data_IF_440386741164
#
_entry.id   IF_440386741164
#
_cell.length_a   1.000
_cell.length_b   1.000
_cell.length_c   1.000
_cell.angle_alpha   90.00
_cell.angle_beta   90.00
_cell.angle_gamma   90.00
#
_symmetry.space_group_name_H-M   'P 1'
#
loop_
_entity.id
_entity.type
_entity.pdbx_description
1 polymer ?
#
# COMPACT_ATOMS: atom_id res chain seq x y z
N UNK A 1 43.64 -8.62 -19.95
CA UNK A 1 42.46 -8.61 -21.00
C UNK A 1 40.99 -9.21 -21.02
N UNK A 2 41.47 -11.04 -20.67
CA UNK A 2 40.06 -11.51 -20.73
C UNK A 2 39.34 -11.15 -19.49
N UNK A 3 40.12 -10.86 -18.00
CA UNK A 3 39.26 -10.46 -16.91
C UNK A 3 38.57 -8.94 -17.22
N UNK A 4 39.19 -8.06 -17.69
CA UNK A 4 38.61 -6.88 -18.04
C UNK A 4 37.21 -7.16 -19.25
N UNK A 5 37.57 -7.93 -19.43
CA UNK A 5 36.30 -7.65 -20.30
C UNK A 5 34.97 -8.93 -19.86
N UNK A 6 35.22 -9.68 -18.84
CA UNK A 6 34.45 -10.35 -17.93
C UNK A 6 33.87 -9.66 -17.10
N UNK A 7 34.83 -8.42 -16.47
CA UNK A 7 34.35 -7.29 -15.31
C UNK A 7 33.58 -6.49 -16.17
N UNK A 8 33.60 -6.40 -17.46
CA UNK A 8 33.05 -5.39 -18.39
C UNK A 8 31.73 -5.83 -18.34
N UNK A 9 31.40 -7.23 -19.25
CA UNK A 9 29.87 -7.80 -19.29
C UNK A 9 29.08 -8.10 -17.73
N UNK A 10 30.52 -7.71 -16.33
CA UNK A 10 29.29 -8.17 -15.50
C UNK A 10 28.55 -6.50 -14.62
N UNK A 11 30.34 -5.91 -14.93
CA UNK A 11 29.01 -4.39 -14.30
C UNK A 11 27.84 -3.73 -15.41
N UNK A 12 28.25 -4.46 -17.04
CA UNK A 12 26.77 -4.17 -18.15
C UNK A 12 25.34 -4.90 -17.33
N UNK A 13 25.65 -6.15 -16.92
CA UNK A 13 24.82 -7.07 -16.36
C UNK A 13 24.43 -6.24 -14.96
N UNK A 14 24.75 -5.98 -13.82
CA UNK A 14 23.85 -5.24 -13.05
C UNK A 14 23.09 -4.10 -13.06
N UNK A 15 23.98 -2.96 -13.88
CA UNK A 15 23.40 -1.78 -14.32
C UNK A 15 22.12 -2.07 -15.19
N UNK A 16 22.07 -3.20 -15.98
CA UNK A 16 20.76 -3.36 -16.39
C UNK A 16 20.11 -3.66 -15.32
N UNK A 17 20.33 -4.74 -15.09
CA UNK A 17 19.23 -5.08 -14.07
C UNK A 17 18.84 -4.40 -12.99
N UNK A 18 19.66 -3.41 -12.74
CA UNK A 18 19.71 -2.02 -11.42
C UNK A 18 18.55 -0.88 -12.07
N UNK A 19 18.73 -0.61 -13.59
CA UNK A 19 17.60 -0.35 -14.52
C UNK A 19 16.31 -0.65 -14.61
N UNK A 20 16.38 -1.93 -14.71
CA UNK A 20 15.28 -2.63 -15.02
C UNK A 20 13.94 -2.44 -13.42
N UNK A 21 14.86 -2.82 -12.48
CA UNK A 21 14.55 -2.60 -10.99
C UNK A 21 14.05 -0.95 -10.58
N UNK A 22 14.77 -0.40 -11.22
CA UNK A 22 14.52 1.24 -10.68
C UNK A 22 13.54 1.63 -10.20
N UNK A 23 12.40 1.42 -10.75
CA UNK A 23 10.76 1.45 -9.91
C UNK A 23 10.80 0.91 -8.41
N UNK A 24 11.21 -0.27 -8.34
CA UNK A 24 11.15 -0.62 -6.89
C UNK A 24 12.64 -0.09 -5.65
N UNK A 25 13.60 0.15 -6.52
CA UNK A 25 14.51 0.97 -6.01
C UNK A 25 14.38 2.15 -5.10
N UNK A 26 13.34 2.54 -5.92
CA UNK A 26 12.78 4.18 -6.01
C UNK A 26 11.65 4.17 -5.18
N UNK A 27 10.90 2.70 -5.13
CA UNK A 27 9.72 2.52 -3.97
C UNK A 27 10.24 2.67 -2.30
N UNK A 28 11.58 1.66 -2.71
CA UNK A 28 12.11 1.61 -1.37
C UNK A 28 13.09 2.57 -0.82
N UNK A 29 12.98 3.70 -1.51
CA UNK A 29 13.97 5.12 -1.12
C UNK A 29 13.18 6.34 -1.33
N UNK A 30 13.16 6.61 -2.03
CA UNK A 30 12.88 8.20 -2.49
C UNK A 30 11.47 8.53 -2.26
N UNK A 31 10.73 7.05 -2.71
CA UNK A 31 9.22 6.84 -2.56
C UNK A 31 8.53 7.63 -1.06
N UNK A 32 9.72 6.85 -0.47
CA UNK A 32 10.09 7.15 1.19
C UNK A 32 10.18 8.68 2.16
N UNK A 33 10.74 9.64 1.19
CA UNK A 33 11.56 10.78 1.55
C UNK A 33 10.82 11.91 0.72
N UNK A 34 10.32 11.74 -0.35
CA UNK A 34 9.91 13.00 -1.42
C UNK A 34 8.73 13.49 -1.37
N UNK A 35 8.17 14.63 -0.99
CA UNK A 35 6.93 14.67 -0.99
C UNK A 35 6.08 14.63 -2.26
N UNK A 36 6.76 14.70 -3.21
CA UNK A 36 6.27 14.44 -4.74
C UNK A 36 6.83 12.73 -5.54
N UNK A 37 7.71 12.01 -4.32
CA UNK A 37 8.11 10.68 -4.88
C UNK A 37 7.07 10.10 -5.82
N UNK A 38 5.64 10.10 -6.19
CA UNK A 38 4.86 9.30 -6.82
C UNK A 38 4.96 9.67 -8.21
N UNK A 39 5.16 11.31 -8.38
CA UNK A 39 5.48 12.18 -9.82
C UNK A 39 6.76 11.26 -10.53
N UNK A 40 7.65 11.34 -9.37
CA UNK A 40 9.23 10.85 -10.23
C UNK A 40 9.36 9.17 -10.14
N UNK A 41 8.69 8.66 -9.61
CA UNK A 41 7.84 7.12 -10.35
C UNK A 41 7.77 6.88 -12.18
N UNK A 42 6.98 7.66 -12.30
CA UNK A 42 6.79 8.05 -13.83
C UNK A 42 8.19 8.08 -14.84
N UNK A 43 9.03 8.74 -14.43
CA UNK A 43 10.18 8.46 -15.00
C UNK A 43 10.94 7.64 -14.46
N UNK A 44 11.00 7.48 -13.30
CA UNK A 44 11.54 5.30 -12.85
C UNK A 44 11.08 4.57 -13.85
N UNK A 45 9.59 4.51 -14.01
CA UNK A 45 8.98 3.43 -14.96
C UNK A 45 9.34 3.74 -16.42
N UNK A 46 9.32 5.01 -16.64
CA UNK A 46 9.76 5.17 -18.06
C UNK A 46 11.00 4.74 -18.85
N UNK A 47 11.97 4.83 -17.84
CA UNK A 47 13.59 4.16 -17.87
C UNK A 47 13.95 2.77 -17.64
N UNK A 48 12.93 2.44 -17.05
CA UNK A 48 12.68 0.51 -16.94
C UNK A 48 11.76 0.04 -18.26
N UNK A 49 11.43 0.59 -18.71
CA UNK A 49 10.37 -0.09 -19.88
C UNK A 49 11.25 -0.11 -20.64
N UNK A 50 11.88 1.41 -20.69
CA UNK A 50 12.75 1.91 -22.48
C UNK A 50 13.81 0.59 -21.82
N UNK A 51 14.69 0.15 -20.62
CA UNK A 51 15.43 -0.99 -20.71
C UNK A 51 15.09 -2.35 -20.85
N UNK A 52 13.49 -2.67 -20.35
CA UNK A 52 13.16 -3.84 -20.78
C UNK A 52 13.14 -4.13 -22.09
N UNK A 53 12.48 -3.23 -22.78
CA UNK A 53 11.90 -3.41 -24.57
C UNK A 53 13.38 -3.14 -24.99
N UNK A 54 14.37 -2.96 -24.94
CA UNK A 54 15.59 -2.64 -25.03
C UNK A 54 16.41 -4.72 -25.16
N UNK A 55 16.59 -4.73 -24.07
CA UNK A 55 16.49 -6.31 -23.82
C UNK A 55 15.62 -7.39 -23.72
N UNK A 56 14.74 -7.12 -23.55
CA UNK A 56 13.81 -8.42 -24.08
C UNK A 56 12.94 -8.38 -24.97
N UNK A 57 12.76 -7.68 -25.71
CA UNK A 57 11.84 -6.60 -26.79
C UNK A 57 10.34 -6.83 -26.34
N UNK A 58 9.53 -7.62 -26.84
CA UNK A 58 8.01 -7.47 -27.18
C UNK A 58 7.57 -9.13 -25.97
N UNK A 59 8.43 -9.79 -25.60
CA UNK A 59 8.42 -11.15 -25.11
C UNK A 59 7.82 -11.02 -23.54
N UNK A 60 8.56 -10.05 -23.20
CA UNK A 60 8.04 -9.88 -21.72
C UNK A 60 6.43 -9.56 -21.30
N UNK A 61 6.42 -8.90 -22.34
CA UNK A 61 4.75 -8.29 -22.41
C UNK A 61 3.72 -8.93 -22.92
N UNK A 62 4.29 -9.79 -24.20
CA UNK A 62 3.42 -11.13 -24.70
C UNK A 62 3.00 -11.93 -23.73
N UNK A 63 4.15 -12.37 -22.82
CA UNK A 63 4.27 -13.20 -21.31
C UNK A 63 3.08 -12.82 -20.15
N UNK A 64 2.89 -11.37 -20.28
CA UNK A 64 2.36 -11.21 -18.98
C UNK A 64 0.68 -10.91 -19.29
N UNK A 65 0.70 -10.27 -20.68
CA UNK A 65 -0.66 -10.39 -21.39
C UNK A 65 -1.37 -11.42 -21.14
N UNK A 66 -0.48 -12.91 -21.31
CA UNK A 66 -0.82 -14.01 -21.50
C UNK A 66 -1.26 -14.88 -20.32
N UNK A 67 -0.73 -14.37 -18.83
CA UNK A 67 -0.54 -15.18 -18.04
C UNK A 67 -1.43 -14.24 -16.90
N UNK A 68 -0.77 -12.98 -16.91
CA UNK A 68 -1.27 -12.29 -15.37
C UNK A 68 -2.67 -11.65 -15.79
N UNK A 69 -3.49 -12.41 -14.82
CA UNK A 69 -5.29 -11.61 -14.65
C UNK A 69 -5.09 -10.38 -14.11
N UNK A 70 -4.42 -9.94 -13.45
CA UNK A 70 -4.58 -9.04 -12.57
C UNK A 70 -3.90 -7.31 -13.25
N UNK A 71 -3.27 -7.82 -14.54
CA UNK A 71 -2.67 -6.89 -15.57
C UNK A 71 -4.50 -6.44 -16.50
N UNK A 72 -4.63 -7.35 -16.95
CA UNK A 72 -6.28 -7.56 -17.66
C UNK A 72 -7.36 -6.58 -16.56
N UNK A 73 -7.45 -6.44 -15.38
CA UNK A 73 -8.15 -5.74 -14.70
C UNK A 73 -7.36 -4.41 -14.12
N UNK A 74 -6.24 -4.76 -14.40
CA UNK A 74 -5.54 -2.95 -13.90
C UNK A 74 -5.45 -2.28 -15.65
N UNK A 75 -5.87 -2.93 -17.11
CA UNK A 75 -6.25 -1.99 -18.12
C UNK A 75 -7.71 -1.91 -18.33
N UNK A 76 -8.61 -2.43 -17.52
CA UNK A 76 -10.40 -2.36 -17.20
C UNK A 76 -10.42 -0.93 -16.28
N UNK A 77 -9.49 -0.71 -14.82
CA UNK A 77 -9.94 -0.04 -14.53
C UNK A 77 -9.35 1.19 -14.93
N UNK A 78 -8.17 1.38 -15.57
CA UNK A 78 -7.48 2.37 -16.09
C UNK A 78 -8.43 2.92 -17.07
N UNK A 79 -9.23 2.81 -17.98
CA UNK A 79 -9.96 2.70 -18.87
C UNK A 79 -11.43 3.29 -18.17
N UNK A 80 -11.85 2.47 -17.52
CA UNK A 80 -12.82 3.08 -16.42
C UNK A 80 -12.41 4.52 -15.59
N UNK A 81 -11.30 4.74 -15.37
CA UNK A 81 -11.08 5.90 -14.92
C UNK A 81 -10.75 7.05 -15.62
N UNK A 82 -10.20 6.60 -17.18
CA UNK A 82 -10.21 7.89 -17.61
C UNK A 82 -11.62 8.02 -18.45
N UNK A 83 -12.52 6.99 -18.81
CA UNK A 83 -13.66 7.30 -18.63
C UNK A 83 -14.44 8.39 -17.68
N UNK A 84 -14.44 7.78 -16.83
CA UNK A 84 -14.59 8.87 -15.34
C UNK A 84 -13.99 10.19 -15.18
N UNK A 85 -12.94 10.32 -15.53
CA UNK A 85 -12.15 11.57 -15.81
C UNK A 85 -12.65 12.47 -16.82
N UNK A 86 -12.81 12.01 -17.75
CA UNK A 86 -13.54 13.19 -18.61
C UNK A 86 -14.98 13.10 -18.71
N UNK A 87 -15.98 12.23 -17.87
CA UNK A 87 -17.47 12.70 -17.41
C UNK A 87 -17.44 13.40 -16.74
N UNK A 88 -16.89 13.29 -15.29
CA UNK A 88 -16.92 14.27 -14.60
C UNK A 88 -16.18 14.76 -13.46
N UNK A 89 -14.89 14.58 -14.00
CA UNK A 89 -13.90 14.68 -13.06
C UNK A 89 -13.08 14.10 -12.19
N UNK A 90 -11.95 13.08 -12.44
CA UNK A 90 -11.49 12.59 -11.44
C UNK A 90 -10.24 13.08 -11.20
N UNK A 91 -9.22 12.36 -10.13
CA UNK A 91 -8.34 13.03 -9.29
C UNK A 91 -6.98 12.45 -10.69
N UNK A 92 -6.66 13.41 -11.16
CA UNK A 92 -5.37 13.07 -12.13
C UNK A 92 -3.88 12.32 -11.50
N UNK A 93 -3.49 12.71 -10.58
CA UNK A 93 -3.09 12.22 -9.61
C UNK A 93 -3.15 10.84 -9.51
N UNK A 94 -4.60 10.20 -9.09
CA UNK A 94 -4.74 8.59 -8.89
C UNK A 94 -4.89 7.99 -10.01
N UNK A 95 -5.14 8.30 -11.72
CA UNK A 95 -4.69 8.16 -12.88
C UNK A 95 -3.86 7.91 -13.88
N UNK A 96 -2.79 9.00 -12.84
CA UNK A 96 -1.47 8.92 -13.38
C UNK A 96 -0.53 7.60 -12.58
N UNK A 97 -1.22 7.23 -11.62
CA UNK A 97 -0.21 6.37 -10.48
C UNK A 97 -0.90 4.98 -10.77
N UNK A 98 -2.19 5.06 -11.13
CA UNK A 98 -2.85 3.80 -12.10
C UNK A 98 -1.98 3.31 -13.46
N UNK A 99 -1.99 4.33 -14.42
CA UNK A 99 -1.23 4.05 -15.38
C UNK A 99 0.05 3.70 -15.61
N UNK A 100 0.83 4.47 -14.59
CA UNK A 100 2.33 3.85 -14.54
C UNK A 100 1.88 2.94 -13.65
N UNK A 101 1.35 2.38 -12.89
CA UNK A 101 1.48 0.63 -12.71
C UNK A 101 1.13 -0.12 -13.57
N UNK A 102 0.41 -0.04 -14.18
CA UNK A 102 0.19 -1.04 -15.06
C UNK A 102 0.99 -0.64 -16.47
N UNK A 103 1.54 -0.05 -16.67
CA UNK A 103 2.60 0.24 -17.79
C UNK A 103 3.63 -0.43 -17.61
N UNK A 104 3.80 -0.27 -16.06
CA UNK A 104 5.26 -1.28 -15.74
C UNK A 104 4.88 -2.83 -14.70
N UNK A 105 4.15 -3.61 -14.55
CA UNK A 105 3.42 -4.29 -14.56
C UNK A 105 3.49 -5.20 -15.94
N UNK A 106 2.77 -4.59 -16.85
CA UNK A 106 3.33 -4.83 -18.10
C UNK A 106 4.23 -5.40 -18.75
N UNK A 107 5.24 -4.59 -18.25
CA UNK A 107 6.50 -5.21 -19.28
C UNK A 107 7.36 -5.59 -18.26
N UNK A 108 7.30 -5.53 -17.20
CA UNK A 108 8.33 -6.42 -15.71
C UNK A 108 8.59 -7.58 -16.14
N UNK A 109 9.68 -7.84 -16.29
CA UNK A 109 9.79 -9.81 -16.48
C UNK A 109 10.55 -9.94 -14.59
N UNK A 110 9.06 -10.61 -14.02
CA UNK A 110 9.33 -11.18 -12.70
C UNK A 110 10.65 -11.81 -12.23
N UNK A 111 11.31 -12.64 -13.15
CA UNK A 111 12.28 -13.20 -12.95
C UNK A 111 13.43 -12.34 -12.13
N UNK A 112 13.08 -10.59 -12.28
CA UNK A 112 13.81 -10.56 -11.50
C UNK A 112 14.16 -9.91 -9.94
N UNK A 113 12.92 -10.53 -9.68
CA UNK A 113 12.56 -10.34 -8.14
C UNK A 113 12.68 -11.61 -7.39
N UNK A 114 14.25 -12.14 -7.32
CA UNK A 114 14.70 -13.08 -6.57
C UNK A 114 14.57 -12.52 -5.07
N UNK A 115 14.69 -13.96 -4.24
CA UNK A 115 14.33 -14.02 -3.20
C UNK A 115 15.52 -12.42 -2.52
N UNK A 116 16.59 -12.77 -2.65
CA UNK A 116 18.10 -11.63 -2.79
C UNK A 116 17.72 -10.20 -3.00
N UNK A 117 17.07 -9.66 -4.16
CA UNK A 117 16.87 -8.44 -4.26
C UNK A 117 15.38 -8.25 -3.55
N UNK A 118 14.11 -8.93 -2.99
CA UNK A 118 13.38 -9.14 -2.10
C UNK A 118 13.50 -8.55 -1.21
N UNK A 119 14.26 -9.58 -0.45
CA UNK A 119 14.51 -9.28 1.25
C UNK A 119 15.87 -7.95 1.07
N UNK A 120 16.59 -7.50 0.36
CA UNK A 120 17.29 -6.48 -0.44
C UNK A 120 16.73 -4.97 -0.07
N UNK A 121 15.53 -4.92 -1.04
CA UNK A 121 14.81 -3.75 -1.36
C UNK A 121 13.98 -3.54 -0.12
N UNK A 122 13.34 -5.05 1.02
CA UNK A 122 12.45 -4.74 1.72
C UNK A 122 13.41 -4.02 3.15
N UNK A 123 14.54 -4.33 3.64
CA UNK A 123 15.58 -4.25 4.05
C UNK A 123 15.84 -2.24 3.86
N UNK A 124 16.06 -2.32 2.84
CA UNK A 124 16.16 -0.78 2.78
C UNK A 124 15.15 0.13 3.49
N UNK A 125 14.03 -0.19 2.45
CA UNK A 125 13.02 0.81 2.66
C UNK A 125 12.51 0.60 4.43
N UNK A 126 13.01 -0.64 5.22
CA UNK A 126 12.57 -0.37 6.48
C UNK A 126 13.34 0.60 7.33
N UNK A 127 14.58 0.49 7.03
CA UNK A 127 15.73 1.47 7.34
C UNK A 127 15.59 2.96 7.17
N UNK A 128 15.13 2.77 5.91
CA UNK A 128 14.51 4.51 5.43
C UNK A 128 13.62 5.09 6.35
N UNK A 129 12.62 4.68 6.08
CA UNK A 129 11.30 4.19 6.74
C UNK A 129 11.37 4.81 8.37
N UNK A 130 12.49 4.02 9.13
CA UNK A 130 12.50 4.30 10.39
C UNK A 130 13.23 5.65 10.54
N UNK A 131 14.21 5.67 9.86
CA UNK A 131 15.47 7.01 9.62
C UNK A 131 14.10 8.50 9.48
N UNK A 132 13.27 7.82 8.71
CA UNK A 132 12.40 9.18 8.30
C UNK A 132 11.48 9.60 9.46
N UNK A 133 10.88 8.51 9.73
CA UNK A 133 9.56 8.64 10.74
C UNK A 133 10.23 9.13 11.69
N UNK A 134 11.54 8.84 12.49
CA UNK A 134 12.30 9.12 13.53
C UNK A 134 12.78 10.46 13.74
N UNK A 135 12.99 10.82 12.78
CA UNK A 135 13.54 12.16 12.06
C UNK A 135 12.85 13.30 12.43
N UNK A 136 11.82 13.18 11.49
CA UNK A 136 10.73 14.09 11.39
C UNK A 136 9.80 14.11 12.88
N UNK A 137 9.19 13.17 13.59
CA UNK A 137 8.75 13.05 15.10
C UNK A 137 9.48 12.92 16.18
N UNK A 138 10.92 12.62 15.81
CA UNK A 138 11.23 12.40 17.06
C UNK A 138 12.53 13.49 17.46
N UNK A 139 13.25 13.71 16.60
CA UNK A 139 14.19 14.43 16.22
C UNK A 139 13.93 16.28 15.70
N UNK A 140 13.03 16.01 15.28
CA UNK A 140 12.46 17.53 14.59
C UNK A 140 11.11 18.19 15.85
N UNK A 141 10.83 17.13 15.91
CA UNK A 141 9.43 17.60 16.62
C UNK A 141 8.19 17.61 15.89
N UNK A 142 8.44 17.34 14.65
CA UNK A 142 7.04 17.93 13.64
C UNK A 142 5.82 17.14 13.66
N UNK A 143 4.85 18.23 14.08
CA UNK A 143 3.43 17.83 13.72
C UNK A 143 3.35 17.03 12.44
N UNK A 144 2.59 15.88 12.51
CA UNK A 144 2.11 15.09 11.42
C UNK A 144 1.65 15.77 10.40
N UNK A 145 1.24 17.17 10.24
CA UNK A 145 0.56 17.49 9.01
C UNK A 145 1.32 18.44 8.58
N UNK A 146 2.83 18.61 9.02
CA UNK A 146 3.80 19.32 8.06
C UNK A 146 4.59 17.93 7.52
N UNK A 147 4.79 16.84 7.50
CA UNK A 147 5.29 16.10 7.17
C UNK A 147 5.36 16.48 5.33
N UNK A 148 6.35 16.22 4.95
CA UNK A 148 6.74 16.49 3.86
C UNK A 148 5.29 15.09 2.87
N UNK A 149 4.98 14.02 3.67
CA UNK A 149 4.55 13.19 3.07
C UNK A 149 3.21 12.82 3.81
N UNK A 150 1.86 13.12 3.73
CA UNK A 150 1.20 12.94 5.02
C UNK A 150 1.08 11.40 5.38
N UNK A 151 1.18 11.91 6.86
CA UNK A 151 1.11 11.04 7.77
C UNK A 151 0.31 9.36 7.29
N UNK A 152 -0.98 9.58 7.05
CA UNK A 152 -1.69 8.20 6.73
C UNK A 152 -1.34 7.47 5.70
N UNK A 153 -0.81 8.14 4.38
CA UNK A 153 -0.75 6.92 3.03
C UNK A 153 1.04 6.60 3.43
N UNK A 154 1.30 7.05 4.49
CA UNK A 154 2.77 7.30 4.55
C UNK A 154 2.86 6.06 5.42
N UNK A 155 1.92 6.08 6.54
CA UNK A 155 2.03 4.65 7.66
C UNK A 155 1.15 3.52 7.08
N UNK A 156 0.33 3.70 5.98
CA UNK A 156 0.08 2.21 4.58
C UNK A 156 1.46 2.04 4.52
N UNK A 157 1.91 2.88 3.63
CA UNK A 157 3.32 1.96 2.42
C UNK A 157 3.84 1.54 3.60
N UNK A 158 4.77 2.27 4.55
CA UNK A 158 5.31 1.42 5.71
C UNK A 158 5.22 0.05 6.46
N UNK A 159 3.26 0.22 6.67
CA UNK A 159 2.46 -1.03 7.54
C UNK A 159 2.97 -2.46 6.02
N UNK A 160 2.70 -2.02 4.96
CA UNK A 160 2.98 -2.67 3.63
C UNK A 160 4.47 -3.38 3.64
N UNK A 161 5.44 -2.99 3.71
CA UNK A 161 6.88 -2.87 3.80
C UNK A 161 7.13 -3.87 5.12
N UNK A 162 6.03 -3.37 6.28
CA UNK A 162 6.09 -4.58 7.49
C UNK A 162 5.48 -5.93 7.42
N UNK A 163 4.58 -5.76 6.66
CA UNK A 163 3.92 -7.18 6.22
C UNK A 163 4.89 -8.04 5.66
N UNK A 164 5.54 -7.02 4.60
CA UNK A 164 6.48 -8.01 3.68
C UNK A 164 7.78 -8.64 4.20
N UNK A 165 8.12 -7.55 5.00
CA UNK A 165 9.65 -8.10 5.87
C UNK A 165 8.96 -9.68 6.63
N UNK A 166 7.74 -9.64 7.14
CA UNK A 166 7.10 -10.37 7.94
C UNK A 166 6.89 -11.85 7.24
N UNK A 167 6.66 -11.64 6.71
CA UNK A 167 6.10 -13.13 5.19
C UNK A 167 7.40 -13.44 5.19
N UNK A 168 8.44 -12.37 4.63
CA UNK A 168 9.99 -13.09 4.51
C UNK A 168 10.58 -13.86 5.74
N UNK A 169 10.51 -13.23 6.79
CA UNK A 169 11.01 -13.62 7.89
C UNK A 169 10.24 -15.32 8.19
N UNK A 170 9.01 -15.30 8.22
CA UNK A 170 8.33 -16.92 8.02
C UNK A 170 8.49 -17.78 7.12
N UNK A 171 9.06 -17.39 5.92
CA UNK A 171 9.20 -18.32 4.99
C UNK A 171 10.38 -18.48 4.41
N UNK A 172 11.62 -17.66 5.04
CA UNK A 172 12.60 -18.04 5.11
C UNK A 172 13.34 -19.09 5.73
N UNK A 173 14.70 -20.11 4.94
CA UNK A 173 15.17 -21.23 5.61
C UNK A 173 16.37 -20.74 6.45
N UNK A 174 17.00 -19.90 6.17
CA UNK A 174 18.49 -19.96 6.62
C UNK A 174 18.39 -18.69 7.50
N UNK A 175 19.19 -19.00 8.97
CA UNK A 175 18.82 -17.64 9.63
C UNK A 175 19.23 -16.63 9.86
N UNK A 176 20.31 -16.13 8.91
CA UNK A 176 20.97 -15.36 9.03
C UNK A 176 19.29 -13.85 7.98
N UNK A 177 18.89 -14.89 7.39
CA UNK A 177 17.74 -14.35 6.19
C UNK A 177 16.27 -14.07 7.58
N UNK A 178 16.49 -14.56 8.41
CA UNK A 178 15.20 -14.81 8.87
C UNK A 178 15.56 -13.65 10.34
N UNK A 179 16.60 -13.59 10.65
CA UNK A 179 17.39 -12.54 11.61
C UNK A 179 17.03 -11.26 10.87
N UNK A 180 17.53 -11.12 9.82
CA UNK A 180 17.67 -9.40 8.90
C UNK A 180 16.13 -9.17 8.51
N UNK A 181 15.18 -9.78 7.87
CA UNK A 181 14.20 -9.75 8.05
C UNK A 181 13.59 -9.46 9.26
N UNK A 182 13.30 -10.23 10.07
CA UNK A 182 12.67 -9.74 11.60
C UNK A 182 13.30 -8.19 11.71
N UNK A 183 15.03 -7.89 12.37
CA UNK A 183 14.87 -6.63 11.97
C UNK A 183 13.96 -5.48 11.36
N UNK A 184 13.96 -6.14 9.79
CA UNK A 184 13.71 -4.94 9.11
C UNK A 184 12.05 -5.20 9.44
N UNK A 185 11.14 -5.76 10.06
CA UNK A 185 9.81 -5.82 10.40
C UNK A 185 9.72 -5.10 11.86
N UNK A 186 10.29 -5.32 12.65
CA UNK A 186 10.66 -4.65 13.91
C UNK A 186 10.66 -2.79 13.28
N UNK A 187 11.79 -2.14 12.88
CA UNK A 187 11.72 -1.00 12.15
C UNK A 187 11.12 -0.75 11.66
N UNK A 188 10.22 -1.55 10.77
CA UNK A 188 9.34 -0.65 9.91
C UNK A 188 7.93 -0.88 10.67
N UNK A 189 7.72 -1.90 11.93
CA UNK A 189 6.38 -1.77 12.70
C UNK A 189 6.80 -0.52 13.91
N UNK A 190 7.88 -0.08 14.19
CA UNK A 190 8.10 0.95 14.84
C UNK A 190 8.07 2.42 14.34
N UNK A 191 8.69 2.20 13.14
CA UNK A 191 8.03 3.49 12.43
C UNK A 191 6.46 3.81 11.86
N UNK A 192 5.68 2.98 11.69
CA UNK A 192 4.41 2.56 11.21
C UNK A 192 3.57 3.68 12.81
N UNK A 193 4.20 2.83 14.07
CA UNK A 193 3.49 3.29 14.93
C UNK A 193 4.28 5.39 15.61
N UNK A 194 5.33 5.60 14.81
CA UNK A 194 5.38 6.95 15.05
C UNK A 194 4.35 7.69 14.02
N UNK A 195 3.95 7.38 12.84
CA UNK A 195 3.21 8.23 12.39
C UNK A 195 1.94 8.38 13.24
N UNK A 196 1.56 7.39 14.47
CA UNK A 196 0.47 8.05 14.96
C UNK A 196 -1.27 7.30 13.99
N UNK A 197 -1.09 6.72 13.22
CA UNK A 197 -2.22 6.55 11.97
C UNK A 197 -2.60 5.69 12.68
N UNK A 198 -4.00 5.81 13.60
CA UNK A 198 -4.87 4.60 14.05
C UNK A 198 -5.74 3.95 13.11
N UNK A 199 -6.18 4.64 12.13
CA UNK A 199 -6.58 3.54 10.79
C UNK A 199 -6.15 2.70 10.33
N UNK A 200 -4.53 3.05 10.49
CA UNK A 200 -3.38 1.94 9.32
C UNK A 200 -3.42 0.96 10.60
N UNK A 201 -2.96 1.48 11.76
CA UNK A 201 -2.44 0.30 12.65
C UNK A 201 -3.73 -0.30 13.01
N UNK A 202 -5.11 -0.11 12.71
CA UNK A 202 -6.38 -1.53 12.57
C UNK A 202 -5.97 -2.29 11.31
N UNK A 203 -5.93 -1.46 10.07
CA UNK A 203 -5.63 -2.64 9.14
C UNK A 203 -4.51 -3.37 9.13
N UNK A 204 -2.82 -2.86 9.87
CA UNK A 204 -1.92 -3.79 10.28
C UNK A 204 -2.16 -5.02 11.23
N UNK A 205 -2.69 -4.68 11.75
CA UNK A 205 -3.36 -5.47 13.45
C UNK A 205 -3.73 -6.82 12.53
N UNK A 206 -5.06 -6.41 12.06
CA UNK A 206 -5.82 -7.34 11.01
C UNK A 206 -4.94 -8.43 10.15
N UNK A 207 -3.98 -7.53 9.35
CA UNK A 207 -3.01 -8.10 8.33
C UNK A 207 -1.87 -9.12 9.23
N UNK A 208 -1.34 -8.61 10.56
CA UNK A 208 -1.17 -9.31 11.65
C UNK A 208 -1.15 -10.89 11.55
N UNK A 209 -2.84 -10.61 12.39
CA UNK A 209 -3.53 -12.15 12.58
C UNK A 209 -3.77 -12.55 11.21
N UNK A 210 -3.82 -12.11 10.19
CA UNK A 210 -4.22 -13.30 9.15
C UNK A 210 -3.53 -13.73 8.76
N UNK A 211 -1.98 -13.26 8.69
CA UNK A 211 -0.33 -13.86 8.50
C UNK A 211 -0.43 -14.80 9.44
N UNK A 212 -0.51 -14.40 10.57
CA UNK A 212 -0.55 -15.66 11.75
C UNK A 212 -1.28 -16.93 11.13
N UNK A 213 -2.77 -16.80 11.99
CA UNK A 213 -3.54 -17.80 11.58
C UNK A 213 -3.10 -18.18 10.16
N UNK A 214 -2.99 -17.65 8.70
CA UNK A 214 -2.42 -18.73 7.68
C UNK A 214 -0.97 -19.46 8.04
N UNK A 215 -0.16 -19.22 8.96
CA UNK A 215 0.63 -19.34 9.03
C UNK A 215 0.90 -20.65 10.18
N UNK A 216 -0.05 -20.43 11.16
CA UNK A 216 -0.46 -21.52 11.81
C UNK A 216 -1.10 -22.63 11.18
N UNK A 217 -2.18 -22.35 10.50
CA UNK A 217 -2.89 -23.30 9.47
C UNK A 217 -1.88 -24.39 8.33
N UNK A 218 -0.47 -23.41 7.80
CA UNK A 218 -0.08 -24.44 7.32
C UNK A 218 1.37 -24.99 7.65
N UNK A 219 1.54 -24.68 8.39
CA UNK A 219 2.90 -25.14 9.57
C UNK A 219 2.26 -25.86 10.39
N UNK A 220 2.14 -27.12 10.82
CA UNK A 220 2.13 -27.93 12.27
C UNK A 220 3.31 -27.91 13.16
N UNK A 221 3.51 -26.46 13.49
CA UNK A 221 4.53 -25.61 13.93
C UNK A 221 4.10 -26.25 15.67
N UNK A 222 5.22 -26.45 16.35
CA UNK A 222 5.28 -27.09 17.87
C UNK A 222 6.01 -25.25 18.27
N UNK A 223 4.89 -24.46 18.60
CA UNK A 223 5.38 -23.32 19.32
C UNK A 223 6.54 -23.84 20.48
N UNK A 224 7.81 -23.37 20.73
CA UNK A 224 8.07 -23.81 21.81
C UNK A 224 8.20 -22.89 22.17
N UNK A 225 8.84 -22.98 23.79
CA UNK A 225 8.59 -21.70 24.91
C UNK A 225 9.75 -20.42 24.81
N UNK A 226 10.51 -21.10 24.40
CA UNK A 226 12.04 -19.92 23.80
C UNK A 226 11.02 -18.81 22.68
N UNK A 227 10.62 -20.12 21.82
CA UNK A 227 10.15 -18.44 20.34
C UNK A 227 8.99 -17.79 21.36
N UNK A 228 8.10 -18.22 21.96
CA UNK A 228 7.33 -17.53 22.82
C UNK A 228 7.50 -16.34 23.99
N UNK A 229 8.69 -16.80 24.74
CA UNK A 229 9.31 -15.74 25.72
C UNK A 229 10.06 -14.52 24.70
N UNK A 230 10.88 -14.63 23.20
CA UNK A 230 11.31 -13.41 22.71
C UNK A 230 9.84 -12.32 21.63
N UNK A 231 8.85 -13.34 21.60
CA UNK A 231 7.88 -12.33 20.89
C UNK A 231 7.17 -11.70 22.13
N UNK A 232 7.21 -12.03 23.40
CA UNK A 232 6.56 -11.70 24.22
C UNK A 232 7.85 -10.38 24.61
N UNK A 233 8.72 -10.59 24.82
CA UNK A 233 10.01 -9.77 25.50
C UNK A 233 9.94 -8.38 24.15
N UNK A 234 9.86 -8.69 23.11
CA UNK A 234 9.93 -7.66 21.81
C UNK A 234 8.73 -7.40 22.01
N UNK A 235 7.02 -7.49 22.17
CA UNK A 235 5.99 -7.24 21.91
C UNK A 235 6.22 -6.18 23.23
N UNK A 236 6.80 -6.67 24.80
CA UNK A 236 6.53 -5.62 25.60
C UNK A 236 7.47 -4.23 25.66
N UNK A 237 8.45 -4.83 25.05
CA UNK A 237 9.56 -3.31 25.09
C UNK A 237 9.07 -3.05 23.51
N UNK A 238 8.50 -3.15 22.64
CA UNK A 238 7.67 -2.20 22.03
C UNK A 238 6.78 -1.25 22.25
N UNK A 239 6.47 -2.38 23.21
CA UNK A 239 4.72 -1.72 23.97
C UNK A 239 5.22 -0.29 25.44
N UNK A 240 6.45 -0.89 25.88
CA UNK A 240 6.70 0.14 27.28
C UNK A 240 7.59 1.49 26.10
N UNK A 241 8.09 1.42 25.06
CA UNK A 241 8.70 2.61 24.14
C UNK A 241 7.58 3.55 23.73
N UNK A 242 6.60 2.61 23.10
CA UNK A 242 5.41 3.24 22.40
C UNK A 242 4.34 3.75 23.16
N UNK A 243 4.01 3.52 24.31
CA UNK A 243 3.08 3.72 25.55
C UNK A 243 2.40 5.14 25.53
N UNK A 244 3.83 6.40 25.50
CA UNK A 244 3.04 7.78 25.96
C UNK A 244 2.69 8.16 24.48
N UNK A 245 2.93 7.41 22.77
CA UNK A 245 2.31 7.84 21.88
C UNK A 245 0.77 7.07 21.52
N UNK A 246 0.96 6.00 22.53
CA UNK A 246 -0.34 5.38 22.10
C UNK A 246 -1.43 6.01 23.56
N UNK A 247 -0.91 5.98 24.43
CA UNK A 247 -1.84 6.58 25.66
C UNK A 247 -2.15 8.05 24.64
N UNK A 248 -1.78 8.89 24.29
CA UNK A 248 -2.26 9.43 24.01
C UNK A 248 -3.67 9.85 22.82
N UNK A 249 -2.70 8.72 22.10
CA UNK A 249 -4.07 8.56 21.41
C UNK A 249 -5.34 7.97 21.71
N UNK A 250 -5.19 6.64 22.37
CA UNK A 250 -6.60 6.45 22.94
C UNK A 250 -7.23 7.39 23.72
N UNK A 251 -6.64 8.08 24.81
CA UNK A 251 -7.34 9.45 25.58
C UNK A 251 -7.98 9.96 24.38
N UNK A 252 -7.20 10.92 23.17
CA UNK A 252 -8.19 11.44 22.08
C UNK A 252 -9.12 10.81 21.51
N UNK A 253 -9.23 9.41 21.29
CA UNK A 253 -9.95 8.56 20.82
C UNK A 253 -11.72 8.42 21.78
N UNK A 254 -11.36 8.27 23.21
CA UNK A 254 -11.96 8.21 24.63
C UNK A 254 -12.73 9.64 24.27
N UNK A 255 -12.19 10.70 24.19
CA UNK A 255 -13.25 12.06 24.41
C UNK A 255 -13.54 12.22 22.99
N UNK A 256 -12.98 11.87 22.00
CA UNK A 256 -13.86 11.81 20.33
C UNK A 256 -15.09 11.12 20.88
N UNK A 257 -15.17 9.65 21.17
CA UNK A 257 -16.38 9.06 21.60
C UNK A 257 -17.17 9.91 22.60
N UNK A 258 -17.12 10.39 23.47
CA UNK A 258 -17.62 11.07 24.41
C UNK A 258 -18.49 12.46 23.89
N UNK A 259 -17.67 12.79 22.92
CA UNK A 259 -18.15 14.13 22.32
C UNK A 259 -19.63 13.81 20.79
N UNK A 260 -19.13 12.65 20.58
CA UNK A 260 -20.57 11.92 19.96
C UNK A 260 -21.46 11.66 20.73
N UNK A 261 -21.13 10.97 21.59
CA UNK A 261 -22.31 10.43 22.45
C UNK A 261 -23.18 11.67 23.02
N UNK A 262 -22.77 12.72 22.98
CA UNK A 262 -23.36 13.86 23.46
C UNK A 262 -24.21 15.05 21.93
N UNK A 263 -23.89 13.82 21.19
CA UNK A 263 -24.19 14.90 19.92
C UNK A 263 -23.09 15.97 19.20
N UNK A 264 -22.22 16.21 19.64
CA UNK A 264 -21.15 16.88 19.34
C UNK A 264 -20.47 16.18 17.98
N UNK A 265 -20.77 16.33 16.86
CA UNK A 265 -20.10 15.68 15.73
C UNK A 265 -19.14 16.70 14.75
N UNK A 266 -18.87 17.73 15.52
CA UNK A 266 -17.83 18.57 15.24
C UNK A 266 -16.34 18.20 15.79
N UNK A 267 -15.94 16.95 15.42
CA UNK A 267 -14.48 16.00 15.51
C UNK A 267 -14.29 15.72 14.21
N UNK A 268 -12.96 15.11 14.31
CA UNK A 268 -12.08 14.37 13.18
C UNK A 268 -12.98 13.04 12.83
N UNK A 269 -13.64 12.16 13.71
CA UNK A 269 -14.04 10.87 13.41
C UNK A 269 -15.41 11.62 13.35
N UNK A 270 -16.27 12.58 13.66
CA UNK A 270 -17.50 13.38 13.71
C UNK A 270 -17.90 13.84 11.88
N UNK A 271 -16.88 14.31 11.89
CA UNK A 271 -16.97 14.99 10.70
C UNK A 271 -16.88 13.35 9.11
N UNK A 272 -15.79 12.32 9.63
CA UNK A 272 -16.18 12.04 8.97
C UNK A 272 -17.78 10.95 8.86
N UNK A 273 -18.13 10.54 9.90
CA UNK A 273 -19.81 10.27 10.14
C UNK A 273 -20.90 10.93 9.22
N UNK A 274 -20.69 12.69 9.53
CA UNK A 274 -21.64 13.78 8.73
C UNK A 274 -21.04 13.04 6.93
N UNK A 275 -20.06 12.96 6.44
CA UNK A 275 -19.82 12.75 4.95
C UNK A 275 -20.10 11.03 4.79
N UNK A 276 -20.30 10.40 5.84
CA UNK A 276 -20.85 8.95 5.04
C UNK A 276 -22.31 8.82 5.53
N UNK A 277 -23.07 9.93 6.22
CA UNK A 277 -24.35 10.21 5.77
C UNK A 277 -24.81 10.73 5.31
N UNK A 278 -24.13 11.66 4.70
CA UNK A 278 -24.31 12.55 2.95
C UNK A 278 -24.05 11.70 2.01
N UNK A 279 -23.30 10.81 2.02
CA UNK A 279 -22.78 9.82 0.38
C UNK A 279 -24.04 9.48 -0.06
N UNK A 280 -25.23 8.71 1.00
CA UNK A 280 -26.42 8.21 -0.22
C UNK A 280 -27.44 10.00 -0.84
N UNK A 281 -27.29 11.13 0.19
CA UNK A 281 -28.13 12.04 -0.97
C UNK A 281 -27.19 12.51 -1.61
N UNK A 282 -25.66 12.68 -2.01
CA UNK A 282 -25.11 12.97 -3.00
C UNK A 282 -24.85 12.10 -4.21
N UNK A 283 -24.92 10.57 -4.31
CA UNK A 283 -25.16 9.61 -5.09
C UNK A 283 -26.40 9.70 -6.16
N UNK A 284 -27.52 10.19 -5.09
CA UNK A 284 -29.24 9.51 -5.76
C UNK A 284 -29.14 10.35 -7.56
N UNK A 285 -29.45 9.37 -7.77
CA UNK A 285 -29.52 9.69 -9.57
C UNK A 285 -28.47 9.25 -10.26
N UNK A 286 -27.55 8.63 -9.44
CA UNK A 286 -25.65 8.68 -9.77
C UNK A 286 -25.08 7.51 -9.79
N UNK A 287 -26.06 6.52 -9.17
CA UNK A 287 -25.33 5.44 -8.57
C UNK A 287 -24.53 4.31 -9.07
N UNK A 288 -24.94 4.57 -11.01
CA UNK A 288 -24.05 3.83 -11.10
C UNK A 288 -23.03 3.81 -11.61
N UNK A 289 -22.50 5.60 -12.19
CA UNK A 289 -21.35 6.02 -12.43
C UNK A 289 -20.51 7.13 -11.29
N UNK A 290 -21.34 7.02 -10.55
CA UNK A 290 -20.91 8.18 -9.56
C UNK A 290 -20.80 9.91 -9.84
N UNK A 291 -20.28 10.55 -8.98
CA UNK A 291 -20.64 12.00 -9.26
C UNK A 291 -19.01 12.84 -9.68
N UNK A 292 -18.29 11.87 -9.91
CA UNK A 292 -16.86 12.31 -9.41
C UNK A 292 -16.73 13.67 -8.81
N UNK A 293 -15.76 14.37 -9.67
CA UNK A 293 -15.56 16.16 -8.82
C UNK A 293 -16.79 16.99 -8.70
N UNK A 294 -17.63 16.52 -9.15
CA UNK A 294 -19.07 17.45 -9.27
C UNK A 294 -19.81 17.02 -7.77
N UNK A 295 -19.26 16.35 -7.35
CA UNK A 295 -20.23 15.94 -5.56
C UNK A 295 -19.87 17.06 -4.66
N UNK A 296 -18.65 18.12 -4.94
CA UNK A 296 -18.50 19.08 -4.43
C UNK A 296 -19.72 20.27 -4.59
N UNK A 297 -20.63 20.02 -5.91
CA UNK A 297 -21.36 21.55 -6.17
C UNK A 297 -22.59 20.58 -5.72
N UNK A 298 -22.93 19.56 -5.02
CA UNK A 298 -24.22 18.92 -4.25
C UNK A 298 -23.76 19.05 -3.15
N UNK A 299 -22.80 18.81 -2.44
CA UNK A 299 -22.86 19.65 -1.16
C UNK A 299 -22.79 20.99 -1.01
N UNK A 300 -22.54 21.74 -1.67
CA UNK A 300 -23.08 23.32 -1.87
C UNK A 300 -24.62 23.20 -2.07
N UNK A 301 -25.65 22.43 -2.76
CA UNK A 301 -26.48 22.53 -2.89
C UNK A 301 -27.56 21.96 -1.87
N UNK A 302 -27.06 20.90 -1.14
CA UNK A 302 -27.22 20.09 0.55
C UNK A 302 -26.70 20.94 1.20
N UNK A 303 -26.14 21.94 1.41
CA UNK A 303 -26.09 22.76 2.77
C UNK A 303 -26.69 24.08 2.19
N UNK A 304 -27.25 24.57 1.41
CA UNK A 304 -28.09 26.02 0.81
C UNK A 304 -29.87 25.30 1.34
N UNK A 305 -29.72 23.87 1.15
CA UNK A 305 -31.05 23.20 1.72
C UNK A 305 -31.39 23.11 3.35
N UNK A 306 -30.17 23.35 4.05
CA UNK A 306 -30.25 23.08 5.10
C UNK A 306 -29.66 21.44 5.91
N UNK A 307 -29.36 20.42 5.00
CA UNK A 307 -29.30 19.14 4.76
C UNK A 307 -28.17 18.82 5.22
N UNK A 308 -27.18 19.32 5.35
CA UNK A 308 -25.59 19.05 5.90
C UNK A 308 -25.28 20.30 6.99
N UNK A 309 -24.83 19.83 7.81
CA UNK A 309 -24.25 20.83 8.98
C UNK A 309 -23.09 22.28 8.43
N UNK A 310 -23.16 22.91 8.78
CA UNK A 310 -21.91 23.93 8.76
C UNK A 310 -20.43 23.64 8.50
N UNK A 311 -20.46 22.67 9.62
CA UNK A 311 -19.13 22.03 9.70
C UNK A 311 -18.69 21.26 8.87
N UNK A 312 -19.30 20.06 8.40
CA UNK A 312 -18.98 19.54 7.00
C UNK A 312 -19.00 20.22 6.27
N UNK A 313 -19.62 21.14 5.57
CA UNK A 313 -19.53 22.48 4.33
C UNK A 313 -18.39 23.09 4.52
N UNK A 314 -17.96 23.45 5.40
CA UNK A 314 -16.71 24.26 5.98
C UNK A 314 -15.42 23.71 5.59
N UNK A 315 -15.53 22.41 6.32
CA UNK A 315 -14.22 21.30 5.84
C UNK A 315 -14.32 20.43 5.19
N UNK A 316 -14.87 20.64 3.59
CA UNK A 316 -15.31 19.83 2.71
C UNK A 316 -13.62 19.03 2.72
N UNK A 317 -13.49 17.73 2.90
CA UNK A 317 -12.07 16.93 2.77
C UNK A 317 -12.26 16.30 1.39
N UNK A 318 -11.09 16.21 0.72
CA UNK A 318 -10.88 16.21 -0.45
C UNK A 318 -11.57 14.77 -0.96
N UNK A 319 -12.09 13.86 0.34
CA UNK A 319 -12.09 12.20 0.35
C UNK A 319 -12.84 11.84 1.29
N UNK A 320 -14.03 10.91 1.00
CA UNK A 320 -14.54 10.54 2.37
C UNK A 320 -14.14 9.62 3.08
N UNK A 321 -12.45 9.56 3.80
CA UNK A 321 -12.18 8.50 4.60
C UNK A 321 -12.57 7.41 4.33
N UNK A 322 -12.72 6.90 3.81
CA UNK A 322 -13.58 5.52 3.68
C UNK A 322 -13.43 5.10 1.71
N UNK A 323 -13.00 4.72 1.50
CA UNK A 323 -12.37 4.32 0.31
C UNK A 323 -13.82 3.24 -0.26
N UNK A 324 -14.08 2.45 0.10
CA UNK A 324 -15.65 2.32 -0.34
C UNK A 324 -16.42 3.68 -0.48
N UNK A 325 -16.80 3.82 0.48
CA UNK A 325 -17.76 5.30 0.01
C UNK A 325 -17.37 6.30 -0.98
N UNK A 326 -15.47 6.41 -0.74
CA UNK A 326 -15.23 7.17 -1.68
C UNK A 326 -15.53 6.85 -3.37
N UNK A 327 -15.54 5.58 -3.22
CA UNK A 327 -15.46 4.42 -4.92
C UNK A 327 -16.89 5.05 -5.46
N UNK A 328 -18.22 4.47 -4.55
CA UNK A 328 -19.53 4.86 -4.89
C UNK A 328 -19.76 6.12 -5.05
N UNK A 329 -19.38 7.29 -4.17
CA UNK A 329 -19.68 8.73 -4.41
C UNK A 329 -18.71 9.26 -5.83
N UNK A 330 -17.92 8.90 -6.23
CA UNK A 330 -16.85 9.52 -6.95
C UNK A 330 -16.84 8.43 -8.34
N UNK A 331 -17.09 7.21 -7.76
CA UNK A 331 -17.04 6.41 -9.18
C UNK A 331 -18.07 5.24 -9.42
N UNK A 332 -19.22 5.44 -8.73
CA UNK A 332 -20.52 4.35 -8.67
C UNK A 332 -20.08 3.13 -8.14
N UNK A 333 -21.04 2.52 -8.67
CA UNK A 333 -21.08 1.07 -8.63
C UNK A 333 -19.99 0.59 -8.95
N UNK A 334 -19.91 1.15 -10.38
CA UNK A 334 -18.83 0.33 -11.14
C UNK A 334 -17.51 0.43 -10.30
N UNK A 335 -17.18 1.72 -9.82
CA UNK A 335 -16.25 2.06 -9.28
C UNK A 335 -15.47 0.85 -8.48
N UNK A 336 -16.82 0.42 -7.24
CA UNK A 336 -16.47 -0.25 -6.13
C UNK A 336 -16.56 -1.42 -6.57
N UNK A 337 -17.21 -2.46 -7.55
CA UNK A 337 -17.07 -3.58 -8.40
C UNK A 337 -15.66 -3.85 -8.82
N UNK A 338 -15.18 -2.52 -9.45
CA UNK A 338 -13.25 -2.73 -9.59
C UNK A 338 -12.72 -2.54 -8.31
N UNK A 339 -12.79 -1.98 -7.71
CA UNK A 339 -12.15 -1.32 -6.15
C UNK A 339 -12.11 -3.22 -5.33
N UNK A 340 -13.10 -4.26 -5.68
CA UNK A 340 -13.71 -5.39 -4.82
C UNK A 340 -12.76 -6.50 -5.92
N UNK A 341 -13.17 -6.33 -7.03
CA UNK A 341 -11.96 -7.14 -8.05
C UNK A 341 -10.44 -7.06 -7.67
N UNK A 342 -10.13 -5.79 -7.70
CA UNK A 342 -8.67 -5.49 -7.49
C UNK A 342 -7.97 -6.17 -5.81
N UNK A 343 -9.39 -6.34 -4.95
CA UNK A 343 -9.05 -6.72 -3.60
C UNK A 343 -8.82 -8.06 -3.51
N UNK A 344 -9.98 -8.39 -4.42
CA UNK A 344 -9.97 -10.45 -4.38
C UNK A 344 -8.85 -10.90 -5.41
N UNK A 345 -8.77 -10.52 -6.60
CA UNK A 345 -8.29 -11.16 -7.70
C UNK A 345 -6.84 -11.68 -6.78
N UNK A 346 -5.83 -11.07 -6.97
CA UNK A 346 -4.96 -11.44 -6.30
C UNK A 346 -4.93 -12.95 -5.12
N UNK A 347 -5.78 -12.78 -4.34
CA UNK A 347 -6.21 -14.34 -3.94
C UNK A 347 -6.41 -15.63 -4.29
N UNK A 348 -7.37 -15.10 -5.91
CA UNK A 348 -7.38 -16.24 -6.37
C UNK A 348 -6.31 -17.30 -6.85
N UNK A 349 -5.17 -16.82 -7.43
CA UNK A 349 -4.29 -18.12 -7.68
C UNK A 349 -3.24 -18.56 -6.77
N UNK A 350 -3.69 -18.15 -5.84
CA UNK A 350 -2.74 -18.79 -4.14
C UNK A 350 -2.52 -19.96 -3.96
N UNK A 351 -3.34 -21.39 -4.76
CA UNK A 351 -2.94 -22.70 -4.80
C UNK A 351 -1.71 -22.89 -5.38
N UNK A 352 -1.79 -22.04 -6.66
CA UNK A 352 -0.56 -22.20 -7.59
C UNK A 352 1.22 -21.68 -7.39
N UNK A 353 0.85 -20.99 -5.83
CA UNK A 353 1.86 -19.77 -6.14
C UNK A 353 2.66 -20.29 -4.96
N UNK A 354 4.46 -19.45 -4.74
CA UNK A 354 4.92 -20.02 -3.79
C UNK A 354 4.51 -19.70 -2.69
N UNK A 355 4.91 -19.92 -0.86
CA UNK A 355 4.46 -19.68 0.55
C UNK A 355 4.83 -18.10 0.39
N UNK A 356 5.85 -17.79 0.06
CA UNK A 356 6.07 -16.45 0.16
C UNK A 356 5.45 -15.20 -0.58
N UNK A 357 5.13 -15.78 -2.07
CA UNK A 357 3.86 -14.54 -2.95
C UNK A 357 2.64 -15.08 -2.30
N UNK A 358 2.18 -16.37 -1.52
CA UNK A 358 0.61 -16.35 -0.82
C UNK A 358 0.96 -15.44 0.68
N UNK A 359 1.89 -15.44 1.15
CA UNK A 359 1.76 -14.66 2.53
C UNK A 359 1.90 -13.35 2.27
N UNK A 360 2.24 -12.81 0.85
CA UNK A 360 2.86 -11.45 0.76
C UNK A 360 1.27 -11.10 -0.19
N UNK A 361 0.47 -11.58 -0.63
CA UNK A 361 -0.22 -11.51 -0.96
C UNK A 361 -2.11 -11.54 -0.32
N UNK A 362 -2.31 -11.97 0.89
CA UNK A 362 -2.89 -12.70 1.87
C UNK A 362 -3.09 -11.17 2.59
N UNK A 363 -1.33 -10.61 3.06
CA UNK A 363 -0.96 -10.19 3.90
C UNK A 363 -1.17 -8.46 3.51
N UNK A 364 -1.24 -7.64 2.30
CA UNK A 364 -0.84 -6.73 1.50
C UNK A 364 -2.36 -6.64 1.14
N UNK A 365 -3.41 -7.62 0.71
CA UNK A 365 -4.69 -7.28 0.41
C UNK A 365 -5.75 -6.93 1.74
N UNK A 366 -5.31 -8.03 3.07
CA UNK A 366 -5.60 -7.67 4.08
C UNK A 366 -5.50 -6.53 4.96
N UNK A 367 -4.63 -5.81 4.72
CA UNK A 367 -4.23 -4.32 5.00
C UNK A 367 -4.82 -3.23 4.57
N UNK A 368 -4.69 -3.41 3.59
CA UNK A 368 -5.39 -2.28 2.31
C UNK A 368 -7.21 -2.43 2.67
N UNK A 369 -7.84 -3.68 2.29
CA UNK A 369 -8.98 -4.12 3.05
C UNK A 369 -9.81 -3.32 4.02
N UNK A 370 -9.11 -3.76 5.14
CA UNK A 370 -9.13 -2.96 6.31
C UNK A 370 -8.83 -1.45 6.54
N UNK A 371 -7.87 -0.84 5.57
CA UNK A 371 -7.05 0.05 5.94
C UNK A 371 -8.47 1.39 4.94
N UNK A 372 -8.67 0.73 3.94
CA UNK A 372 -9.75 1.02 3.26
C UNK A 372 -11.41 1.62 3.78
N UNK A 373 -11.58 0.87 5.07
CA UNK A 373 -12.71 1.64 6.15
C UNK A 373 -12.24 3.18 6.50
N UNK A 374 -11.49 2.69 6.76
CA UNK A 374 -10.85 4.48 7.60
C UNK A 374 -9.92 5.12 6.51
N UNK A 375 -9.13 5.12 5.62
CA UNK A 375 -9.04 5.96 5.09
C UNK A 375 -8.86 5.77 3.42
N UNK A 376 -8.30 6.24 2.83
CA UNK A 376 -8.54 6.14 0.83
C UNK A 376 -7.20 5.73 -0.27
N UNK A 377 -6.29 4.45 0.82
CA UNK A 377 -5.01 3.98 0.12
C UNK A 377 -5.00 3.88 -0.94
N UNK A 378 -6.20 3.68 -1.77
CA UNK A 378 -5.96 3.83 -3.55
C UNK A 378 -5.84 5.06 -4.16
N UNK A 379 -6.48 5.81 -3.08
CA UNK A 379 -6.20 7.39 -4.12
C UNK A 379 -4.72 8.07 -3.85
N UNK A 380 -3.49 7.62 -3.15
CA UNK A 380 -2.61 7.89 -2.90
C UNK A 380 -1.53 7.31 -4.06
N UNK A 381 -0.31 7.91 -4.65
CA UNK A 381 0.46 7.45 -5.38
C UNK A 381 1.31 5.77 -4.72
N UNK A 382 1.32 6.82 -3.44
CA UNK A 382 2.89 5.94 -3.04
C UNK A 382 2.10 4.20 -2.48
N UNK A 383 0.65 4.68 -1.94
CA UNK A 383 0.11 3.25 -1.36
C UNK A 383 -0.25 2.62 -3.04
N UNK A 384 -0.71 3.21 -4.24
CA UNK A 384 -1.43 2.58 -5.40
C UNK A 384 0.34 1.52 -5.97
N UNK A 385 1.38 2.21 -5.54
CA UNK A 385 2.65 1.65 -6.22
C UNK A 385 3.13 0.49 -5.15
N UNK A 386 2.90 0.54 -4.15
CA UNK A 386 2.79 -0.15 -3.45
C UNK A 386 2.41 -1.45 -3.58
N UNK A 387 0.60 -1.58 -3.41
CA UNK A 387 0.36 -2.64 -3.72
C UNK A 387 0.01 -3.28 -5.08
N UNK A 388 0.10 -1.93 -6.39
CA UNK A 388 0.12 -2.81 -7.68
C UNK A 388 1.34 -3.38 -7.64
N UNK A 389 2.50 -3.13 -7.57
CA UNK A 389 3.96 -3.67 -8.07
C UNK A 389 3.47 -5.03 -7.02
N UNK A 390 3.92 -5.15 -6.21
CA UNK A 390 4.03 -6.36 -5.21
C UNK A 390 2.54 -7.43 -5.61
N UNK A 391 1.58 -7.21 -6.13
CA UNK A 391 0.32 -8.02 -6.37
C UNK A 391 0.88 -8.60 -8.18
N UNK A 392 0.72 -6.83 -8.86
CA UNK A 392 1.17 -7.40 -9.86
C UNK A 392 2.34 -8.06 -10.69
N UNK A 393 3.34 -7.98 -9.81
CA UNK A 393 4.76 -8.05 -10.79
C UNK A 393 5.21 -9.58 -9.82
N UNK A 394 4.48 -9.77 -8.64
CA UNK A 394 5.18 -11.35 -7.79
C UNK A 394 4.02 -12.08 -7.76
N UNK A 395 2.83 -11.97 -7.42
CA UNK A 395 2.18 -13.04 -7.22
C UNK A 395 1.57 -13.47 -8.24
N UNK A 396 1.62 -13.01 -9.68
CA UNK A 396 0.73 -12.99 -10.88
C UNK A 396 1.43 -14.34 -11.76
N UNK A 397 3.08 -14.89 -10.86
CA UNK A 397 3.47 -15.85 -11.80
C UNK A 397 3.26 -17.29 -11.51
N UNK A 398 2.51 -17.94 -12.13
CA UNK A 398 2.34 -19.37 -12.01
C UNK A 398 3.81 -20.08 -12.77
N UNK A 399 4.35 -20.90 -11.91
CA UNK A 399 5.34 -21.74 -12.10
C UNK A 399 6.48 -20.70 -12.56
N UNK A 400 7.67 -20.94 -11.77
CA UNK A 400 9.14 -21.14 -11.63
C UNK A 400 9.49 -21.46 -10.34
N UNK A 401 9.83 -23.15 -10.77
CA UNK A 401 10.75 -23.78 -10.08
C UNK A 401 11.63 -23.11 -9.45
N UNK A 402 12.39 -22.14 -9.74
CA UNK A 402 13.52 -21.13 -9.37
C UNK A 402 13.54 -20.47 -8.37
N UNK A 403 12.50 -20.73 -7.76
CA UNK A 403 13.10 -20.15 -5.93
C UNK A 403 13.33 -20.84 -5.20
N UNK A 404 13.58 -22.22 -5.04
CA UNK A 404 13.84 -23.13 -3.96
C UNK A 404 15.22 -23.67 -3.85
N UNK A 405 15.71 -23.55 -4.93
CA UNK A 405 17.65 -24.01 -5.40
C UNK A 405 18.33 -22.88 -4.90
N UNK A 406 18.28 -22.49 -4.20
CA UNK A 406 19.72 -21.67 -3.53
C UNK A 406 20.10 -21.39 -2.36
#
# INVERSE_FOLDING_TARGET
MKSLIIENNMFKKYLINGLILLPFIWLSSGMLILRNGDKTMVAMVIISLITTLLVYGFTTLKNNLSTNKILWLLFIICGYFLFSYYYHGLSSREIRAFITATLFVAIFPSSQLTKKVIITLTVISAVISFCFAYYCMIYMHWDRSIWPINAIPYGTLIAGISVIALSLCLTSTKNKEKTITFLAFILSSYALIITESRGVWLGYLFALAVIFITFMSTKKIKITWRSTIVAIAVIAGVSVISKPLISQRLSQTQQEYSNIKSGDLDTSFGLRLQMWQSAPMIIEHHELLGQGNQYLKVLDKLYNQKRISNYLYINQPPHFHNQYVDYVVKKGIIGLILLIFLLVLPLCPLKNTSTLQRYIAISLVSLFAVASLTDVPLNHGQTIFIYIFWLGCFTSTSNNEHVDHD
#
